data_IF_059380007559
#
_entry.id   IF_059380007559
#
_cell.length_a   1.000
_cell.length_b   1.000
_cell.length_c   1.000
_cell.angle_alpha   90.00
_cell.angle_beta   90.00
_cell.angle_gamma   90.00
#
_symmetry.space_group_name_H-M   'P 1'
#
loop_
_entity.id
_entity.type
_entity.pdbx_description
1 polymer ?
#
# COMPACT_ATOMS: atom_id res chain seq x y z
N UNK A 1 -5.94 -17.54 -0.70
CA UNK A 1 -4.73 -17.77 -0.10
C UNK A 1 -3.36 -16.76 -0.20
N UNK A 2 -2.80 -16.50 0.72
CA UNK A 2 -1.72 -15.47 0.78
C UNK A 2 -0.53 -16.05 0.41
N UNK A 3 0.31 -15.76 -0.93
CA UNK A 3 1.27 -16.96 -1.16
C UNK A 3 2.30 -15.93 -0.10
N UNK A 4 3.06 -16.68 0.29
CA UNK A 4 4.64 -16.55 1.06
C UNK A 4 5.52 -15.69 -0.10
N UNK A 5 5.54 -14.29 -0.11
CA UNK A 5 6.48 -13.52 -0.94
C UNK A 5 7.88 -13.55 -0.71
N UNK A 6 8.04 -14.67 -1.22
CA UNK A 6 10.02 -15.35 -1.37
C UNK A 6 10.15 -13.82 -1.38
N UNK A 7 11.80 -13.77 -1.13
CA UNK A 7 12.80 -12.44 -1.39
C UNK A 7 13.41 -12.76 -1.84
N UNK A 8 13.01 -12.28 -3.76
CA UNK A 8 13.94 -12.09 -4.60
C UNK A 8 14.64 -10.94 -4.67
N UNK A 9 15.88 -11.07 -5.56
CA UNK A 9 16.71 -10.28 -5.56
C UNK A 9 16.51 -9.06 -5.51
N UNK A 10 15.27 -8.57 -6.56
CA UNK A 10 14.78 -7.40 -6.69
C UNK A 10 14.01 -6.72 -5.45
N UNK A 11 13.18 -7.52 -4.96
CA UNK A 11 12.44 -7.04 -3.37
C UNK A 11 13.18 -7.03 -2.38
N UNK A 12 14.28 -7.62 -2.23
CA UNK A 12 15.43 -7.76 -1.15
C UNK A 12 16.08 -6.38 -1.33
N UNK A 13 16.52 -5.52 -2.00
CA UNK A 13 16.98 -4.68 -2.15
C UNK A 13 16.51 -3.25 -1.52
N UNK A 14 15.18 -3.35 -2.28
CA UNK A 14 14.09 -2.28 -1.49
C UNK A 14 13.90 -2.65 -0.25
N UNK A 15 13.96 -3.76 -0.07
CA UNK A 15 13.88 -4.00 1.64
C UNK A 15 14.55 -3.87 2.62
N UNK A 16 15.79 -4.00 2.00
CA UNK A 16 17.19 -4.04 2.78
C UNK A 16 17.46 -1.83 2.52
N UNK A 17 16.85 -1.89 1.47
CA UNK A 17 17.26 -0.38 1.98
C UNK A 17 16.00 0.69 3.15
N UNK A 18 14.97 -0.01 2.65
CA UNK A 18 14.36 0.43 3.69
C UNK A 18 14.71 0.28 5.34
N UNK A 19 14.81 -1.24 5.43
CA UNK A 19 15.51 -1.77 6.91
C UNK A 19 16.50 -0.51 7.04
N UNK A 20 17.57 -0.49 6.33
CA UNK A 20 18.75 0.20 6.85
C UNK A 20 19.04 1.60 6.75
N UNK A 21 17.81 2.39 6.37
CA UNK A 21 17.11 3.46 6.47
C UNK A 21 16.53 3.82 8.38
N UNK A 22 15.34 2.38 8.87
CA UNK A 22 14.95 2.38 9.81
C UNK A 22 15.72 2.45 11.00
N UNK A 23 16.88 1.30 10.95
CA UNK A 23 18.18 0.90 11.67
C UNK A 23 18.50 2.11 12.01
N UNK A 24 19.14 2.80 10.81
CA UNK A 24 19.56 4.28 10.97
C UNK A 24 19.16 5.11 12.18
N UNK A 25 18.06 5.25 11.72
CA UNK A 25 16.84 6.01 12.57
C UNK A 25 17.01 5.97 14.11
N UNK A 26 16.78 3.98 14.21
CA UNK A 26 16.85 4.21 16.00
C UNK A 26 18.18 3.36 16.11
N UNK A 27 19.00 4.61 15.16
CA UNK A 27 20.91 4.07 15.92
C UNK A 27 21.20 2.80 16.09
N UNK A 28 20.54 1.52 15.63
CA UNK A 28 20.52 -0.02 15.58
C UNK A 28 21.53 -0.47 14.26
N UNK A 29 22.06 0.54 13.65
CA UNK A 29 22.64 -0.56 11.99
C UNK A 29 23.53 -1.08 12.59
N UNK A 30 23.88 -0.58 13.68
CA UNK A 30 25.23 -1.68 13.59
C UNK A 30 25.34 -3.07 14.49
N UNK A 31 23.68 -3.57 14.98
CA UNK A 31 23.38 -4.36 15.64
C UNK A 31 23.62 -5.85 14.21
N UNK A 32 23.58 -5.67 12.61
CA UNK A 32 22.98 -6.06 11.81
C UNK A 32 24.53 -6.65 11.16
N UNK A 33 26.05 -5.90 11.70
CA UNK A 33 27.51 -6.11 11.53
C UNK A 33 27.74 -6.90 12.65
N UNK A 34 27.05 -7.27 13.73
CA UNK A 34 27.75 -7.55 14.76
C UNK A 34 27.79 -9.54 14.53
N UNK A 35 28.29 -10.07 14.84
CA UNK A 35 27.96 -11.80 15.15
C UNK A 35 26.74 -11.27 16.15
N UNK A 36 26.08 -12.68 16.08
CA UNK A 36 24.64 -12.77 17.35
C UNK A 36 25.87 -13.67 18.34
N UNK A 37 26.07 -13.09 19.63
CA UNK A 37 26.48 -13.54 20.54
C UNK A 37 26.30 -14.85 21.00
N UNK A 38 27.56 -15.55 21.23
CA UNK A 38 27.33 -17.26 22.21
C UNK A 38 26.57 -16.99 23.27
N UNK A 39 25.43 -18.20 23.29
CA UNK A 39 24.79 -17.92 24.98
C UNK A 39 25.53 -18.20 26.05
N UNK A 40 25.65 -17.72 27.35
CA UNK A 40 26.13 -17.54 28.44
C UNK A 40 26.35 -19.21 28.68
N UNK A 41 27.76 -19.87 28.85
CA UNK A 41 27.63 -21.28 29.14
C UNK A 41 27.57 -21.82 30.51
N UNK A 42 27.43 -23.37 31.41
CA UNK A 42 27.66 -23.42 32.69
C UNK A 42 28.30 -22.97 33.28
N UNK A 43 27.89 -21.77 34.36
CA UNK A 43 28.95 -21.53 35.31
C UNK A 43 29.57 -19.88 34.90
N UNK A 44 28.54 -19.23 33.76
CA UNK A 44 29.14 -17.97 33.34
C UNK A 44 28.75 -17.14 34.74
N UNK A 45 29.29 -15.80 34.80
CA UNK A 45 29.36 -15.06 35.14
C UNK A 45 28.22 -14.37 35.36
N UNK A 46 27.28 -13.67 36.38
CA UNK A 46 26.28 -12.50 36.24
C UNK A 46 26.34 -11.66 35.25
N UNK A 47 27.63 -10.83 34.92
CA UNK A 47 27.80 -9.83 34.34
C UNK A 47 28.08 -10.65 32.68
N UNK A 48 28.43 -11.59 32.25
CA UNK A 48 28.34 -12.43 31.28
C UNK A 48 26.49 -12.20 30.58
N UNK A 49 26.06 -12.79 31.58
CA UNK A 49 24.28 -12.93 31.66
C UNK A 49 24.18 -11.83 31.26
N UNK A 50 24.24 -10.41 31.39
CA UNK A 50 23.43 -9.14 31.77
C UNK A 50 24.44 -8.54 30.22
N UNK A 51 25.36 -8.77 29.82
CA UNK A 51 26.24 -8.76 28.84
C UNK A 51 25.37 -8.86 27.43
N UNK A 52 25.37 -10.69 27.75
CA UNK A 52 24.16 -11.38 26.25
C UNK A 52 22.97 -11.12 26.53
N UNK A 53 22.02 -10.74 27.78
CA UNK A 53 20.74 -9.95 27.46
C UNK A 53 20.71 -8.86 26.90
N UNK A 54 21.95 -7.99 26.90
CA UNK A 54 21.62 -6.82 26.34
C UNK A 54 21.59 -6.37 25.17
N UNK A 55 22.68 -7.57 24.29
CA UNK A 55 23.02 -7.58 22.77
C UNK A 55 22.13 -8.34 22.07
N UNK A 56 21.19 -9.47 23.09
CA UNK A 56 20.11 -10.44 22.23
C UNK A 56 18.79 -9.62 22.23
N UNK A 57 18.60 -8.78 23.60
CA UNK A 57 17.45 -7.86 24.08
C UNK A 57 17.47 -6.99 22.17
N UNK A 58 18.54 -6.35 21.65
CA UNK A 58 18.67 -5.26 20.51
C UNK A 58 18.56 -6.29 19.38
N UNK A 59 19.04 -7.47 19.18
CA UNK A 59 18.53 -8.34 17.88
C UNK A 59 17.22 -8.68 17.86
N UNK A 60 16.52 -8.61 19.17
CA UNK A 60 15.12 -8.90 18.78
C UNK A 60 14.56 -7.41 18.34
N UNK A 61 14.80 -6.40 18.89
CA UNK A 61 14.43 -5.34 18.89
C UNK A 61 14.27 -5.05 17.09
N UNK A 62 15.51 -5.35 16.23
CA UNK A 62 15.75 -5.30 15.17
C UNK A 62 14.92 -6.38 14.43
N UNK A 63 14.69 -7.82 14.84
CA UNK A 63 13.73 -7.85 14.29
C UNK A 63 12.44 -8.07 14.14
N UNK A 64 12.07 -7.80 15.83
CA UNK A 64 10.53 -6.92 15.79
C UNK A 64 10.30 -5.61 14.57
N UNK A 65 11.51 -4.74 14.21
CA UNK A 65 11.66 -3.49 13.20
C UNK A 65 11.18 -4.17 11.91
N UNK A 66 12.03 -5.61 11.73
CA UNK A 66 11.73 -6.01 10.11
C UNK A 66 11.07 -6.72 9.91
N UNK A 67 9.97 -7.39 10.65
CA UNK A 67 8.83 -7.86 11.02
C UNK A 67 7.60 -6.66 11.10
N UNK A 68 7.56 -5.51 11.27
CA UNK A 68 6.75 -4.86 11.57
C UNK A 68 6.82 -4.05 9.85
N UNK A 69 7.95 -3.52 9.21
CA UNK A 69 8.05 -3.01 7.75
C UNK A 69 7.50 -4.05 6.94
N UNK A 70 7.52 -5.23 7.06
CA UNK A 70 7.10 -6.38 6.76
C UNK A 70 5.56 -6.28 6.66
N UNK A 71 4.90 -6.54 7.97
CA UNK A 71 3.26 -6.25 8.45
C UNK A 71 2.92 -4.71 7.28
N UNK A 72 3.48 -3.82 7.95
CA UNK A 72 2.83 -2.80 6.82
C UNK A 72 2.64 -2.71 5.67
N UNK A 73 3.48 -3.51 4.90
CA UNK A 73 3.71 -3.61 3.70
C UNK A 73 2.32 -4.24 3.25
N UNK A 74 2.19 -5.60 3.95
CA UNK A 74 0.78 -6.56 3.75
C UNK A 74 -0.30 -5.76 3.85
N UNK A 75 -0.40 -4.25 4.58
CA UNK A 75 -1.67 -4.37 5.47
C UNK A 75 -1.80 -2.92 4.49
N UNK A 76 -0.63 -2.11 3.82
CA UNK A 76 -1.13 -1.14 2.66
C UNK A 76 -1.50 -1.95 1.61
N UNK A 77 -1.08 -3.11 1.37
CA UNK A 77 -0.64 -3.76 0.24
C UNK A 77 -2.82 -4.14 -0.20
N UNK A 78 -3.09 -4.52 0.77
CA UNK A 78 -4.76 -5.23 1.25
C UNK A 78 -5.37 -3.83 0.99
N UNK A 79 -5.41 -2.88 1.93
CA UNK A 79 -5.74 -1.67 1.93
C UNK A 79 -5.38 -1.17 0.38
N UNK A 80 -4.60 -1.02 -0.21
CA UNK A 80 -4.73 -0.61 -1.71
C UNK A 80 -5.73 -1.42 -2.67
N UNK A 81 -5.90 -3.04 -2.29
CA UNK A 81 -6.17 -3.74 -2.71
C UNK A 81 -7.63 -3.38 -2.79
N UNK A 82 -8.52 -3.12 -1.58
CA UNK A 82 -9.88 -3.44 -1.36
C UNK A 82 -10.70 -2.21 -1.24
N UNK A 83 -9.70 -0.64 -1.66
CA UNK A 83 -10.06 0.15 -2.13
C UNK A 83 -10.86 1.13 -3.71
N UNK A 84 -12.01 0.84 -3.58
CA UNK A 84 -13.08 1.46 -4.51
C UNK A 84 -13.82 2.58 -4.77
N UNK A 85 -13.73 2.73 -6.05
CA UNK A 85 -14.60 3.90 -5.89
C UNK A 85 -15.85 4.17 -5.72
N UNK A 86 -16.24 5.11 -4.68
CA UNK A 86 -17.43 5.70 -4.13
C UNK A 86 -18.52 5.50 -5.33
N UNK A 87 -19.54 4.76 -4.96
CA UNK A 87 -20.67 5.57 -6.42
C UNK A 87 -21.29 6.95 -6.09
N UNK A 88 -21.15 7.93 -6.77
CA UNK A 88 -21.36 8.90 -7.81
C UNK A 88 -19.86 10.03 -6.96
N UNK A 89 -19.09 9.31 -6.79
CA UNK A 89 -17.83 9.90 -5.64
C UNK A 89 -16.89 10.53 -7.05
N UNK A 90 -16.17 11.47 -7.48
CA UNK A 90 -15.43 11.76 -8.34
C UNK A 90 -13.86 10.77 -8.22
N UNK A 91 -13.77 10.15 -9.85
CA UNK A 91 -13.04 9.37 -9.98
C UNK A 91 -11.41 10.23 -9.48
N UNK A 92 -11.42 11.40 -9.93
CA UNK A 92 -10.18 11.93 -9.80
C UNK A 92 -9.54 11.72 -8.12
N UNK A 93 -10.71 12.45 -7.13
CA UNK A 93 -10.54 12.11 -5.75
C UNK A 93 -10.02 10.71 -5.30
N UNK A 94 -10.58 9.96 -6.02
CA UNK A 94 -10.28 8.37 -5.85
C UNK A 94 -8.80 8.23 -6.19
N UNK A 95 -8.41 8.55 -7.37
CA UNK A 95 -6.80 8.20 -7.89
C UNK A 95 -6.04 8.83 -7.24
N UNK A 96 -6.46 10.18 -6.47
CA UNK A 96 -5.61 10.65 -5.61
C UNK A 96 -5.26 10.04 -4.43
N UNK A 97 -6.49 9.51 -3.61
CA UNK A 97 -6.11 8.36 -3.01
C UNK A 97 -5.63 6.93 -3.47
N UNK A 98 -5.55 6.46 -4.19
CA UNK A 98 -5.07 5.63 -4.93
C UNK A 98 -3.21 5.64 -5.17
N UNK A 99 -2.58 7.10 -5.28
CA UNK A 99 -1.10 7.32 -5.44
C UNK A 99 -0.84 7.65 -4.22
N UNK A 100 -1.52 8.07 -3.64
CA UNK A 100 -1.09 7.98 -2.00
C UNK A 100 -0.44 6.71 -1.49
N UNK A 101 -1.24 5.82 -1.85
CA UNK A 101 -0.93 4.47 -1.66
C UNK A 101 0.40 3.90 -2.11
N UNK A 102 0.39 4.21 -3.39
CA UNK A 102 1.93 3.93 -4.07
C UNK A 102 2.87 4.21 -3.51
N UNK A 103 2.49 5.77 -3.02
CA UNK A 103 4.01 6.60 -2.59
C UNK A 103 4.15 6.41 -1.13
N UNK A 104 3.24 5.65 -0.24
CA UNK A 104 3.34 5.35 1.31
C UNK A 104 4.34 3.99 0.68
N UNK A 105 3.90 2.68 -0.37
CA UNK A 105 4.77 2.00 -0.30
C UNK A 105 6.25 2.07 -0.57
N UNK A 106 6.12 3.13 -1.55
CA UNK A 106 7.47 3.52 -1.75
C UNK A 106 8.23 3.97 -0.70
N UNK A 107 7.95 4.63 0.05
CA UNK A 107 8.34 5.11 1.30
C UNK A 107 9.16 3.96 2.62
N UNK A 108 7.78 2.87 2.49
CA UNK A 108 8.11 1.55 3.07
C UNK A 108 9.30 0.87 2.24
N UNK A 109 9.40 0.99 1.17
CA UNK A 109 10.85 0.78 0.32
C UNK A 109 9.88 -0.73 -0.70
N UNK A 110 9.09 -0.20 -0.97
CA UNK A 110 7.94 -1.76 -1.85
C UNK A 110 8.22 -0.88 -2.96
N UNK A 111 8.83 -0.60 -4.26
CA UNK A 111 8.07 -0.51 -5.16
C UNK A 111 7.61 -1.66 -6.30
N UNK A 112 5.81 -1.26 -6.33
CA UNK A 112 5.27 -2.40 -7.14
C UNK A 112 5.49 -1.61 -8.86
N UNK A 113 5.16 -2.48 -9.28
CA UNK A 113 5.51 -2.69 -11.10
C UNK A 113 4.38 -1.64 -11.49
N UNK A 114 4.31 -0.82 -12.37
CA UNK A 114 3.72 0.56 -12.98
C UNK A 114 2.19 -0.37 -13.45
N UNK A 115 2.38 -1.36 -14.51
CA UNK A 115 1.60 -2.26 -14.88
C UNK A 115 0.43 -2.80 -13.70
N UNK A 116 0.75 -3.55 -12.15
CA UNK A 116 0.58 -3.67 -10.94
C UNK A 116 -0.64 -2.51 -10.26
N UNK A 117 0.16 -1.45 -10.33
CA UNK A 117 -0.70 -0.03 -9.94
C UNK A 117 -1.42 -0.19 -11.05
N UNK A 118 -1.44 0.10 -11.91
CA UNK A 118 -2.74 0.86 -13.05
C UNK A 118 -3.56 -0.26 -12.80
N UNK A 119 -3.25 -1.68 -12.58
CA UNK A 119 -4.01 -2.48 -12.68
C UNK A 119 -5.32 -2.84 -11.42
N UNK A 120 -4.54 -2.48 -10.47
CA UNK A 120 -5.54 -2.38 -8.83
C UNK A 120 -6.54 -0.35 -8.77
N UNK A 121 -5.96 0.68 -9.50
CA UNK A 121 -6.77 2.06 -9.86
C UNK A 121 -8.12 1.73 -10.55
N UNK A 122 -7.60 0.68 -11.71
CA UNK A 122 -8.69 0.17 -12.87
C UNK A 122 -9.40 -0.83 -11.86
N UNK A 123 -9.22 -1.54 -11.29
CA UNK A 123 -10.55 -2.77 -10.79
C UNK A 123 -10.92 -2.20 -9.63
N UNK A 124 -10.68 -0.90 -9.15
CA UNK A 124 -11.31 -0.21 -8.17
C UNK A 124 -12.64 0.57 -8.68
N UNK A 125 -12.18 1.10 -9.79
CA UNK A 125 -13.54 1.81 -10.36
C UNK A 125 -15.20 1.42 -10.28
N UNK A 126 -16.06 1.95 -10.54
CA UNK A 126 -17.43 1.85 -10.28
C UNK A 126 -17.75 1.33 -11.85
N UNK A 127 -19.06 0.69 -11.87
CA UNK A 127 -19.62 -0.11 -13.24
C UNK A 127 -19.77 0.87 -14.23
N UNK A 128 -19.70 2.77 -13.82
CA UNK A 128 -19.80 3.78 -14.81
C UNK A 128 -18.67 3.60 -15.68
N UNK A 129 -17.67 3.35 -15.74
CA UNK A 129 -15.93 3.06 -15.93
C UNK A 129 -15.70 1.80 -16.94
N UNK A 130 -16.80 0.98 -17.58
CA UNK A 130 -16.38 -0.21 -17.82
C UNK A 130 -16.17 0.14 -19.11
N UNK A 131 -16.96 1.44 -20.00
CA UNK A 131 -16.43 1.45 -21.05
C UNK A 131 -15.26 1.84 -21.27
N UNK A 132 -14.65 2.90 -20.20
CA UNK A 132 -13.53 3.48 -20.07
C UNK A 132 -12.36 2.17 -20.42
N UNK A 133 -12.54 1.09 -19.20
CA UNK A 133 -11.22 0.21 -19.04
C UNK A 133 -11.32 -0.18 -20.41
N UNK A 134 -12.25 -0.74 -20.63
CA UNK A 134 -12.37 -1.57 -22.21
C UNK A 134 -11.44 -0.57 -23.15
N UNK A 135 -11.79 0.56 -23.13
CA UNK A 135 -10.65 1.60 -24.48
C UNK A 135 -9.59 1.78 -24.05
N UNK A 136 -9.51 1.21 -22.61
CA UNK A 136 -7.57 1.59 -22.06
C UNK A 136 -6.94 0.81 -22.35
N UNK A 137 -7.75 -0.65 -22.03
CA UNK A 137 -7.12 -2.44 -22.35
C UNK A 137 -6.33 -2.07 -23.79
N UNK A 138 -7.66 -1.63 -25.40
CA UNK A 138 -7.10 -1.77 -26.42
C UNK A 138 -5.96 -1.14 -26.69
N UNK A 139 -6.19 0.39 -26.72
CA UNK A 139 -5.76 1.17 -26.92
C UNK A 139 -4.79 2.46 -26.02
N UNK A 140 -4.41 2.56 -24.87
CA UNK A 140 -4.14 3.36 -24.07
C UNK A 140 -3.26 2.01 -22.90
N UNK A 141 -2.54 1.07 -23.28
CA UNK A 141 -1.70 0.48 -22.37
C UNK A 141 -0.80 1.08 -22.04
N UNK A 142 0.42 1.07 -21.04
CA UNK A 142 1.54 1.37 -20.57
C UNK A 142 1.37 2.99 -20.22
N UNK A 143 0.51 3.82 -20.21
CA UNK A 143 -0.09 4.85 -19.16
C UNK A 143 0.77 5.12 -17.89
N UNK A 144 1.41 6.09 -17.59
CA UNK A 144 1.64 6.29 -16.16
C UNK A 144 0.63 6.20 -15.45
N UNK A 145 0.51 6.20 -13.77
CA UNK A 145 -0.47 6.84 -13.22
C UNK A 145 -0.82 8.31 -13.28
N UNK A 146 -0.14 9.34 -13.86
CA UNK A 146 -0.61 10.64 -13.97
C UNK A 146 -1.08 10.90 -15.25
N UNK A 147 -0.89 9.66 -16.36
CA UNK A 147 -2.06 10.20 -17.40
C UNK A 147 -2.80 9.56 -17.32
N UNK A 148 -2.94 8.19 -16.81
CA UNK A 148 -4.38 7.49 -16.08
C UNK A 148 -5.15 8.35 -15.59
N UNK A 149 -4.88 9.46 -14.70
CA UNK A 149 -5.33 9.95 -14.12
C UNK A 149 -6.10 10.95 -14.75
N UNK A 150 -5.40 11.77 -15.63
CA UNK A 150 -6.17 12.76 -16.39
C UNK A 150 -6.94 12.03 -17.78
N UNK A 151 -6.88 11.02 -18.17
CA UNK A 151 -7.60 10.46 -18.92
C UNK A 151 -9.06 9.68 -17.69
N UNK A 152 -9.16 9.60 -16.91
CA UNK A 152 -10.12 9.23 -16.29
C UNK A 152 -11.00 10.59 -16.58
N UNK A 153 -10.57 11.64 -15.66
CA UNK A 153 -11.43 12.90 -15.54
C UNK A 153 -11.80 13.17 -16.45
N UNK A 154 -11.14 13.31 -18.09
CA UNK A 154 -11.78 13.45 -18.98
C UNK A 154 -13.34 12.61 -19.45
N UNK A 155 -12.47 11.32 -19.40
CA UNK A 155 -13.84 10.33 -19.45
C UNK A 155 -15.20 10.76 -18.34
N UNK A 156 -14.44 10.91 -17.43
CA UNK A 156 -15.99 11.51 -15.99
C UNK A 156 -16.81 12.46 -16.41
N UNK A 157 -16.37 13.44 -17.47
CA UNK A 157 -16.56 14.86 -17.58
C UNK A 157 -17.63 14.69 -18.53
N UNK A 158 -17.24 13.72 -19.27
CA UNK A 158 -17.98 13.10 -20.60
C UNK A 158 -19.63 12.29 -20.03
N UNK A 159 -19.47 11.78 -18.96
CA UNK A 159 -20.83 10.76 -18.09
C UNK A 159 -22.03 11.43 -18.80
N UNK A 160 -23.15 10.99 -19.22
CA UNK A 160 -24.26 11.49 -19.20
C UNK A 160 -24.90 12.11 -17.41
N UNK A 161 -24.90 13.33 -17.38
CA UNK A 161 -25.39 13.43 -15.58
C UNK A 161 -26.52 13.07 -15.54
N UNK A 162 -26.28 12.03 -14.34
CA UNK A 162 -27.68 11.12 -13.88
C UNK A 162 -28.83 12.00 -13.11
N UNK A 163 -29.59 12.31 -13.77
CA UNK A 163 -30.87 12.95 -13.50
C UNK A 163 -31.30 12.88 -12.08
N UNK A 164 -31.95 14.40 -11.35
CA UNK A 164 -31.78 13.97 -9.46
C UNK A 164 -33.58 13.79 -9.96
N UNK A 165 -33.59 12.36 -9.15
CA UNK A 165 -34.92 12.07 -9.10
C UNK A 165 -35.86 12.74 -8.69
N UNK A 166 -36.91 13.34 -9.61
CA UNK A 166 -37.94 14.56 -9.05
C UNK A 166 -38.96 14.05 -7.90
N UNK A 167 -38.66 14.53 -6.85
CA UNK A 167 -39.24 14.44 -5.75
C UNK A 167 -41.05 14.64 -5.88
N UNK A 168 -41.69 13.50 -6.27
CA UNK A 168 -42.81 13.40 -6.64
C UNK A 168 -43.62 14.11 -5.06
N UNK A 169 -43.86 15.43 -5.55
CA UNK A 169 -44.90 16.02 -4.66
C UNK A 169 -46.20 15.71 -4.45
N UNK A 170 -46.96 14.78 -3.72
CA UNK A 170 -48.13 14.40 -3.63
C UNK A 170 -48.70 15.89 -2.99
N UNK A 171 -49.90 16.46 -4.04
CA UNK A 171 -50.93 16.71 -3.88
C UNK A 171 -51.83 16.23 -2.92
N UNK A 172 -51.92 16.68 -1.60
CA UNK A 172 -53.21 16.02 -0.81
C UNK A 172 -54.37 16.83 -0.99
N UNK A 173 -55.35 16.27 -2.16
CA UNK A 173 -56.83 16.61 -2.40
C UNK A 173 -57.36 16.77 -1.21
N UNK A 174 -58.05 18.17 -0.92
CA UNK A 174 -59.07 18.47 -0.05
C UNK A 174 -60.04 17.82 -0.53
N UNK A 175 -61.20 17.33 0.48
CA UNK A 175 -62.24 17.06 0.99
C UNK A 175 -63.35 18.32 0.96
N UNK A 176 -64.30 18.37 0.33
CA UNK A 176 -65.74 18.75 0.31
C UNK A 176 -66.09 18.70 1.35
#
# INVERSE_FOLDING_TARGET
>A
MFERQNLVASNFNDWFHSLKLVLRVEKKFYIIKQPIPLGPVAGSTDQAFVEWNTVYGAYNEVACLMLRIGVDRCDLIQTFHACKQGVGKSVGSYVIKMKGYVEQLERLGYVLPLKINVYLILNGLTSDFVGFIRNYNMHNIGKTIGELHALLIEYENSLPKKAATPQVLAIQGGRI
#
